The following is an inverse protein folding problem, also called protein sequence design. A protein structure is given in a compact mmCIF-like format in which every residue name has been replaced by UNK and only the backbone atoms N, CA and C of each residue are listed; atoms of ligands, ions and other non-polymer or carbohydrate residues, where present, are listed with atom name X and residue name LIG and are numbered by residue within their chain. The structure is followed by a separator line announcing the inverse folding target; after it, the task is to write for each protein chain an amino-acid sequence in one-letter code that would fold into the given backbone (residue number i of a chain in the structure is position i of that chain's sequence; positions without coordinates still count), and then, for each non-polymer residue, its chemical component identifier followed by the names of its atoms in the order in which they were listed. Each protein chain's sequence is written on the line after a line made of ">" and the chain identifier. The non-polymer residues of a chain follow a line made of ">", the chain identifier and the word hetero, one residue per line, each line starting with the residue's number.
data_IF_220865113177
#
_entry.id   IF_220865113177
#
_cell.length_a   1.000
_cell.length_b   1.000
_cell.length_c   1.000
_cell.angle_alpha   90.00
_cell.angle_beta   90.00
_cell.angle_gamma   90.00
#
_symmetry.space_group_name_H-M   'P 1'
#
loop_
_entity.id
_entity.type
_entity.pdbx_description
1 polymer ?
#
# COMPACT_ATOMS: atom_id res chain seq x y z
N UNK A 1 -51.99 1.54 -30.68
CA UNK A 1 -51.65 1.77 -29.04
C UNK A 1 -50.40 0.61 -28.66
N UNK A 2 -49.40 1.25 -28.06
CA UNK A 2 -48.50 0.75 -27.59
C UNK A 2 -48.07 -0.33 -26.42
N UNK A 3 -47.04 -1.12 -26.56
CA UNK A 3 -46.82 -1.78 -25.71
C UNK A 3 -45.20 -2.01 -25.65
N UNK A 4 -44.62 -1.15 -25.11
CA UNK A 4 -43.05 -1.21 -24.79
C UNK A 4 -42.46 -1.78 -24.17
N UNK A 5 -41.83 -3.32 -24.67
CA UNK A 5 -41.44 -4.16 -23.53
C UNK A 5 -39.76 -3.44 -23.26
N UNK A 6 -39.98 -2.86 -22.19
CA UNK A 6 -38.73 -2.30 -21.40
C UNK A 6 -37.95 -3.91 -21.02
N UNK A 7 -36.71 -4.13 -21.77
CA UNK A 7 -36.19 -4.97 -21.08
C UNK A 7 -35.23 -4.24 -20.10
N UNK A 8 -35.42 -4.32 -18.60
CA UNK A 8 -34.41 -4.17 -17.62
C UNK A 8 -33.67 -4.87 -17.19
N UNK A 9 -32.32 -4.03 -17.54
CA UNK A 9 -30.90 -4.58 -17.78
C UNK A 9 -30.78 -4.91 -16.15
N UNK A 10 -30.41 -6.29 -15.80
CA UNK A 10 -30.65 -6.79 -14.40
C UNK A 10 -28.63 -6.52 -14.54
N UNK A 11 -28.31 -5.26 -13.81
CA UNK A 11 -26.74 -5.21 -13.26
C UNK A 11 -26.97 -5.89 -12.11
N UNK A 12 -26.49 -7.08 -12.00
CA UNK A 12 -25.78 -7.97 -10.99
C UNK A 12 -24.50 -7.21 -10.73
N UNK A 13 -24.60 -5.99 -10.03
CA UNK A 13 -23.01 -5.40 -9.48
C UNK A 13 -23.61 -6.20 -8.19
N UNK A 14 -22.80 -7.59 -8.79
CA UNK A 14 -22.04 -8.39 -7.34
C UNK A 14 -20.92 -7.45 -6.90
N UNK A 15 -21.51 -7.22 -5.43
CA UNK A 15 -20.86 -6.69 -4.06
C UNK A 15 -19.66 -7.44 -4.64
N UNK A 16 -18.22 -6.77 -4.99
CA UNK A 16 -17.34 -6.45 -4.01
C UNK A 16 -16.66 -5.24 -3.23
N UNK A 17 -17.42 -5.26 -2.78
CA UNK A 17 -17.01 -4.05 -1.28
C UNK A 17 -16.34 -5.41 -0.26
N UNK A 18 -14.95 -5.28 -0.79
CA UNK A 18 -14.10 -5.61 0.22
C UNK A 18 -13.96 -4.36 1.36
N UNK A 19 -14.39 -4.80 2.41
CA UNK A 19 -14.23 -3.38 3.35
C UNK A 19 -13.44 -4.64 4.39
N UNK A 20 -12.17 -4.46 4.09
CA UNK A 20 -11.30 -4.94 5.20
C UNK A 20 -11.20 -3.90 6.32
N UNK A 21 -11.65 -3.91 7.44
CA UNK A 21 -12.00 -3.46 8.71
C UNK A 21 -10.20 -3.03 9.16
N UNK A 22 -10.57 -2.08 9.45
CA UNK A 22 -9.04 -2.25 9.99
C UNK A 22 -8.16 -3.05 11.02
N UNK A 23 -7.22 -3.46 10.07
CA UNK A 23 -5.85 -3.92 11.15
C UNK A 23 -4.47 -3.09 11.11
N UNK A 24 -5.11 -2.54 12.50
CA UNK A 24 -3.61 -2.10 12.68
C UNK A 24 -2.68 -2.77 12.14
N UNK A 25 -1.15 -3.10 11.29
CA UNK A 25 -1.03 -3.70 11.20
C UNK A 25 -0.32 -4.95 11.96
N UNK A 26 -0.34 -6.20 12.42
CA UNK A 26 0.55 -7.00 13.15
C UNK A 26 1.64 -6.83 13.16
N UNK A 27 2.21 -6.68 14.53
CA UNK A 27 3.49 -6.24 14.92
C UNK A 27 4.76 -6.69 14.36
N UNK A 28 4.39 -7.72 13.71
CA UNK A 28 5.67 -8.52 13.65
C UNK A 28 6.17 -7.95 11.94
N UNK A 29 5.24 -7.19 11.30
CA UNK A 29 5.69 -7.35 9.85
C UNK A 29 5.94 -5.94 9.65
N UNK A 30 4.87 -4.76 10.95
CA UNK A 30 5.05 -3.55 10.72
C UNK A 30 6.80 -3.66 11.18
N UNK A 31 7.14 -3.99 12.17
CA UNK A 31 8.49 -4.22 12.68
C UNK A 31 9.74 -5.09 11.66
N UNK A 32 9.08 -5.51 10.77
CA UNK A 32 10.27 -6.12 9.49
C UNK A 32 10.24 -4.91 8.54
N UNK A 33 8.70 -4.32 8.22
CA UNK A 33 9.27 -3.23 7.02
C UNK A 33 9.81 -1.89 7.98
N UNK A 34 9.50 -1.38 9.23
CA UNK A 34 10.55 -0.26 9.89
C UNK A 34 11.81 -0.70 9.65
N UNK A 35 11.92 -2.15 10.16
CA UNK A 35 13.76 -2.42 9.96
C UNK A 35 14.10 -2.64 8.80
N UNK A 36 13.25 -2.51 7.59
CA UNK A 36 14.05 -2.80 5.99
C UNK A 36 14.08 -1.46 5.88
N UNK A 37 12.94 -0.47 6.37
CA UNK A 37 13.03 0.83 5.70
C UNK A 37 14.48 1.42 6.35
N UNK A 38 14.77 1.42 7.73
CA UNK A 38 16.34 1.81 8.35
C UNK A 38 17.63 1.02 7.36
N UNK A 39 17.64 -0.11 6.77
CA UNK A 39 18.09 -0.31 5.98
C UNK A 39 18.32 -0.22 4.24
N UNK A 40 17.21 0.42 4.22
CA UNK A 40 17.16 0.69 3.00
C UNK A 40 16.42 -0.26 2.02
N UNK A 41 14.90 -0.26 1.64
CA UNK A 41 14.19 -1.09 0.96
C UNK A 41 14.72 -0.42 -0.56
N UNK A 42 14.23 -1.46 -1.49
CA UNK A 42 14.49 -1.83 -2.96
C UNK A 42 13.73 -0.55 -3.63
N UNK A 43 14.21 0.43 -4.83
CA UNK A 43 13.35 1.25 -5.78
C UNK A 43 13.22 0.31 -6.87
N UNK A 44 11.87 -0.16 -7.43
CA UNK A 44 11.95 -0.44 -8.60
C UNK A 44 11.36 -2.15 -8.79
N UNK A 45 11.04 -2.44 -9.83
CA UNK A 45 10.06 -4.27 -10.05
C UNK A 45 10.89 -5.09 -9.41
N UNK A 46 9.87 -5.73 -8.98
CA UNK A 46 10.60 -7.54 -8.93
C UNK A 46 11.84 -8.07 -9.35
N UNK A 47 11.28 -7.92 -10.60
CA UNK A 47 12.17 -8.99 -12.00
C UNK A 47 13.73 -8.05 -12.27
N UNK A 48 13.92 -6.62 -11.48
CA UNK A 48 15.10 -6.35 -11.89
C UNK A 48 16.25 -6.32 -10.95
N UNK A 49 17.66 -6.29 -11.24
CA UNK A 49 18.56 -6.16 -10.30
C UNK A 49 18.20 -4.46 -9.53
N UNK A 50 18.20 -4.92 -7.86
CA UNK A 50 17.98 -3.16 -7.77
C UNK A 50 19.19 -2.06 -7.84
N UNK A 51 18.50 -1.26 -8.46
CA UNK A 51 19.20 -0.15 -9.09
C UNK A 51 19.58 0.78 -7.75
N UNK A 52 18.49 1.06 -6.88
CA UNK A 52 18.48 1.63 -6.34
C UNK A 52 18.18 1.00 -4.85
N UNK A 53 18.07 1.88 -3.67
CA UNK A 53 17.55 1.89 -2.30
C UNK A 53 17.29 3.16 -1.55
N UNK A 54 15.83 2.91 -1.26
CA UNK A 54 15.42 4.56 -0.94
C UNK A 54 15.42 3.85 0.78
N UNK A 55 15.82 4.90 1.79
CA UNK A 55 15.81 5.34 3.18
C UNK A 55 14.95 6.13 3.76
N UNK A 56 14.29 5.44 4.74
CA UNK A 56 13.38 6.35 5.06
C UNK A 56 13.81 6.45 6.91
N UNK A 57 13.75 7.44 7.34
CA UNK A 57 14.48 7.80 8.36
C UNK A 57 13.10 7.46 9.35
N UNK A 58 13.23 6.21 10.43
CA UNK A 58 11.64 6.11 11.50
C UNK A 58 11.58 6.88 11.88
N UNK A 59 12.21 7.33 12.51
CA UNK A 59 11.94 8.91 13.37
C UNK A 59 10.57 9.83 12.61
N UNK A 60 10.61 9.76 11.59
CA UNK A 60 9.65 10.45 10.56
C UNK A 60 8.51 9.68 10.33
N UNK A 61 8.68 8.82 10.42
CA UNK A 61 6.89 7.55 9.99
C UNK A 61 5.90 7.82 11.80
N UNK A 62 5.08 8.21 11.17
CA UNK A 62 4.08 8.90 12.60
C UNK A 62 3.00 7.37 12.42
N UNK A 63 3.05 6.77 11.73
CA UNK A 63 1.66 5.86 11.02
C UNK A 63 2.07 4.72 10.11
N UNK A 64 2.05 3.57 10.05
CA UNK A 64 2.38 2.42 9.21
C UNK A 64 0.57 1.77 9.05
N UNK A 65 -0.03 1.80 7.61
CA UNK A 65 -1.16 1.04 7.51
C UNK A 65 -0.94 -0.30 6.34
N UNK A 66 -1.51 -1.31 6.82
CA UNK A 66 -1.13 -2.51 6.15
C UNK A 66 -2.05 -2.76 5.28
N UNK A 67 -2.08 -2.93 4.03
CA UNK A 67 -3.03 -3.35 2.79
C UNK A 67 -3.16 -4.41 2.52
N UNK A 68 -2.85 -5.78 2.92
CA UNK A 68 -2.39 -6.77 2.33
C UNK A 68 -1.04 -7.01 2.46
N UNK A 69 -0.84 -7.28 1.25
CA UNK A 69 0.53 -6.85 0.44
C UNK A 69 1.64 -5.80 0.35
N UNK A 70 0.11 -4.28 0.87
CA UNK A 70 0.81 -3.24 0.56
C UNK A 70 0.74 -2.64 1.88
N UNK A 71 1.83 -1.62 1.80
CA UNK A 71 1.68 -0.90 3.28
C UNK A 71 1.96 0.44 2.65
N UNK A 72 1.32 1.32 3.86
CA UNK A 72 1.10 2.67 3.23
C UNK A 72 1.92 3.07 4.65
N UNK A 73 3.02 4.14 4.18
CA UNK A 73 3.60 4.53 5.43
C UNK A 73 3.74 6.07 5.34
N UNK A 74 3.15 6.76 6.64
CA UNK A 74 3.04 8.04 6.75
C UNK A 74 4.57 8.71 7.21
N UNK A 75 4.75 9.78 6.19
CA UNK A 75 6.03 10.44 6.70
C UNK A 75 5.72 11.82 7.26
N UNK A 76 5.11 12.35 8.62
CA UNK A 76 4.56 13.08 8.89
C UNK A 76 3.00 12.67 9.02
N UNK A 77 1.94 13.72 8.58
CA UNK A 77 0.80 13.79 8.60
C UNK A 77 0.72 13.72 6.96
N UNK A 78 1.76 14.29 6.51
CA UNK A 78 1.26 15.04 4.91
C UNK A 78 1.58 14.03 3.75
N UNK A 79 2.69 13.30 4.33
CA UNK A 79 3.42 12.53 3.17
C UNK A 79 2.89 10.60 3.27
N UNK A 80 2.40 10.32 1.93
CA UNK A 80 2.31 8.50 1.95
C UNK A 80 3.25 8.22 0.98
N UNK A 81 3.95 7.38 1.53
CA UNK A 81 4.88 5.76 0.25
C UNK A 81 4.13 4.77 0.53
N UNK A 82 3.75 3.95 -0.79
CA UNK A 82 3.34 3.06 -0.39
C UNK A 82 4.93 2.02 -0.79
N UNK A 83 4.95 1.17 0.24
CA UNK A 83 5.69 -0.16 0.12
C UNK A 83 5.02 -1.51 -0.10
N UNK A 84 5.53 -2.13 -1.05
CA UNK A 84 4.81 -3.62 -1.17
C UNK A 84 5.90 -4.96 -0.94
N UNK A 85 5.22 -5.71 0.14
CA UNK A 85 5.81 -7.09 0.62
C UNK A 85 5.72 -8.28 -0.83
N UNK A 86 6.63 -8.30 -1.75
CA UNK A 86 6.75 -9.21 -2.37
C UNK A 86 7.48 -10.49 -2.49
N UNK A 87 7.26 -11.62 -2.66
CA UNK A 87 8.51 -12.43 -2.95
C UNK A 87 8.71 -12.77 -4.46
N UNK A 88 9.93 -12.81 -4.92
CA UNK A 88 10.44 -13.19 -6.04
C UNK A 88 10.26 -15.19 -6.55
N UNK A 89 10.49 -15.41 -7.53
CA UNK A 89 10.34 -16.63 -8.01
C UNK A 89 10.87 -17.63 -7.13
N UNK A 90 12.31 -17.41 -7.42
CA UNK A 90 13.35 -17.25 -6.75
C UNK A 90 13.64 -17.10 -5.14
N UNK A 91 12.48 -17.43 -4.69
CA UNK A 91 12.28 -17.35 -2.65
C UNK A 91 12.68 -16.52 -2.14
N UNK A 92 13.42 -14.95 -2.53
CA UNK A 92 13.72 -13.68 -1.96
C UNK A 92 12.24 -13.18 -2.07
N UNK A 93 11.78 -12.99 -0.63
CA UNK A 93 10.79 -12.14 -0.42
C UNK A 93 11.37 -10.64 0.72
N UNK A 94 11.14 -9.86 0.05
CA UNK A 94 11.07 -8.39 0.57
C UNK A 94 10.75 -7.08 0.34
N UNK A 95 10.69 -5.92 0.94
CA UNK A 95 9.89 -4.73 1.20
C UNK A 95 10.17 -4.09 0.13
N UNK A 96 9.83 -3.60 -0.82
CA UNK A 96 10.38 -2.60 -2.03
C UNK A 96 9.32 -1.88 -2.40
N UNK A 97 9.61 -0.46 -3.21
CA UNK A 97 8.70 0.90 -3.65
C UNK A 97 8.82 0.69 -4.64
N UNK A 98 7.99 1.74 -5.41
CA UNK A 98 7.82 2.01 -7.31
C UNK A 98 8.21 3.47 -7.61
N UNK A 99 8.99 3.85 -5.70
CA UNK A 99 9.15 5.56 -5.28
C UNK A 99 8.05 6.52 -5.23
N UNK A 100 7.08 5.85 -5.52
CA UNK A 100 6.33 6.42 -5.70
C UNK A 100 5.17 7.28 -4.33
N UNK A 101 4.85 8.62 -4.25
CA UNK A 101 4.56 9.54 -2.64
C UNK A 101 3.34 10.14 -3.04
N UNK A 102 2.30 10.01 -1.94
CA UNK A 102 1.42 11.02 -2.20
C UNK A 102 1.61 12.36 -1.32
N UNK A 103 1.71 12.99 -1.77
CA UNK A 103 1.85 14.29 -0.69
C UNK A 103 0.88 15.15 -0.67
N UNK A 104 0.56 15.77 0.24
CA UNK A 104 -0.94 17.05 0.66
C UNK A 104 -0.46 18.23 1.12
N UNK A 105 -0.98 19.06 1.19
CA UNK A 105 -0.74 20.33 1.77
C UNK A 105 -1.52 20.37 3.35
N UNK A 106 -2.49 19.45 3.42
CA UNK A 106 -3.36 19.31 4.43
C UNK A 106 -2.74 17.89 5.10
N UNK A 107 -2.89 17.24 6.26
CA UNK A 107 -3.31 16.23 6.97
C UNK A 107 -4.05 14.89 6.06
N UNK A 108 -3.14 14.00 5.99
CA UNK A 108 -4.30 12.89 5.57
C UNK A 108 -4.63 12.57 7.00
N UNK A 109 -6.04 12.27 6.97
CA UNK A 109 -6.55 11.53 7.93
C UNK A 109 -6.13 10.22 8.49
N UNK A 110 -5.97 9.60 7.34
CA UNK A 110 -5.38 8.35 8.10
C UNK A 110 -4.09 8.22 8.78
N UNK A 111 -2.92 9.45 8.41
CA UNK A 111 -2.08 9.80 9.10
C UNK A 111 -2.01 10.24 10.49
N UNK A 112 -3.35 11.08 10.78
CA UNK A 112 -3.70 11.41 12.00
C UNK A 112 -3.54 10.30 13.46
#
# INVERSE_FOLDING_TARGET
>A
MKTLKLFIFSILFSLGIFASENDLCTTSDCEKLLNALDKGIIVGPTDSSPVERLFIDKSKITKVIQLGSEFEVCIGTTRIRRVIFECSLNSFCGFRTDGSIRAARVPFEQCT
#
